data_IF_955630732433
#
_entry.id   IF_955630732433
#
_cell.length_a   1.000
_cell.length_b   1.000
_cell.length_c   1.000
_cell.angle_alpha   90.00
_cell.angle_beta   90.00
_cell.angle_gamma   90.00
#
_symmetry.space_group_name_H-M   'P 1'
#
loop_
_entity.id
_entity.type
_entity.pdbx_description
1 polymer ?
#
# COMPACT_ATOMS: atom_id res chain seq x y z
N UNK A 1 2.59 -6.38 -9.18
CA UNK A 1 2.06 -7.39 -9.45
C UNK A 1 1.02 -7.03 -10.24
N UNK A 2 0.46 -7.84 -11.09
CA UNK A 2 -0.55 -7.56 -12.09
C UNK A 2 -1.94 -7.11 -11.60
N UNK A 3 -2.21 -7.56 -9.88
CA UNK A 3 -3.01 -6.78 -8.94
C UNK A 3 -3.31 -5.56 -8.52
N UNK A 4 -1.46 -5.39 -8.55
CA UNK A 4 -1.48 -3.67 -8.29
C UNK A 4 -2.38 -2.68 -9.00
N UNK A 5 -1.73 -3.01 -10.67
CA UNK A 5 -2.22 -1.83 -11.38
C UNK A 5 -3.98 -2.55 -11.39
N UNK A 6 -4.41 -3.77 -11.16
CA UNK A 6 -5.92 -4.27 -10.87
C UNK A 6 -7.00 -3.40 -10.23
N UNK A 7 -6.37 -3.21 -8.85
CA UNK A 7 -7.09 -2.83 -7.40
C UNK A 7 -6.14 -1.21 -7.59
N UNK A 8 -5.24 -1.09 -8.18
CA UNK A 8 -5.16 0.38 -7.79
C UNK A 8 -5.23 0.94 -6.34
N UNK A 9 -4.42 0.39 -5.27
CA UNK A 9 -5.12 0.57 -3.97
C UNK A 9 -3.82 1.38 -4.10
N UNK A 10 -4.18 3.26 -3.99
CA UNK A 10 -3.29 4.13 -3.44
C UNK A 10 -2.42 3.45 -1.89
N UNK A 11 -0.76 4.15 -1.88
CA UNK A 11 -0.29 3.82 -0.42
C UNK A 11 -0.03 2.76 -0.34
N UNK A 12 -0.35 1.45 -1.26
CA UNK A 12 -0.24 -0.29 -0.74
C UNK A 12 0.18 -1.04 -2.09
N UNK A 13 1.59 -1.62 -1.60
CA UNK A 13 1.74 -2.62 -2.68
C UNK A 13 0.89 -4.11 -2.11
N UNK A 14 0.79 -4.76 -3.33
CA UNK A 14 0.50 -6.42 -3.28
C UNK A 14 2.00 -6.71 -2.92
N UNK A 15 1.94 -7.64 -2.22
CA UNK A 15 3.02 -8.63 -1.82
C UNK A 15 3.06 -10.11 -1.98
N UNK A 16 1.45 -10.65 -1.91
CA UNK A 16 1.25 -11.77 -2.21
C UNK A 16 -0.57 -11.70 -2.47
N UNK A 17 -1.05 -12.96 -2.81
CA UNK A 17 -2.14 -13.49 -2.49
C UNK A 17 -2.87 -14.68 -2.99
N UNK A 18 -3.92 -14.94 -2.23
CA UNK A 18 -4.22 -16.43 -1.82
C UNK A 18 -5.62 -16.18 -2.61
N UNK A 19 -6.23 -17.53 -3.71
CA UNK A 19 -7.47 -17.64 -4.08
C UNK A 19 -8.25 -18.56 -2.88
N UNK A 20 -9.18 -17.70 -2.26
CA UNK A 20 -10.15 -18.56 -2.19
C UNK A 20 -11.13 -19.38 -2.64
N UNK A 21 -11.36 -20.39 -3.21
CA UNK A 21 -12.20 -20.46 -4.24
C UNK A 21 -13.59 -20.70 -3.58
N UNK A 22 -14.00 -20.26 -5.07
CA UNK A 22 -15.63 -19.91 -5.00
C UNK A 22 -15.98 -18.40 -4.01
N UNK A 23 -15.48 -17.95 -3.44
CA UNK A 23 -15.74 -16.87 -2.68
C UNK A 23 -14.77 -15.62 -3.18
N UNK A 24 -13.83 -15.76 -3.30
CA UNK A 24 -12.72 -14.39 -3.84
C UNK A 24 -10.99 -14.57 -3.47
N UNK A 25 -10.16 -13.08 -3.72
CA UNK A 25 -9.09 -13.75 -3.50
C UNK A 25 -8.60 -13.02 -2.00
N UNK A 26 -7.77 -13.16 -1.60
CA UNK A 26 -7.57 -12.41 0.18
C UNK A 26 -5.58 -11.89 -0.61
N UNK A 27 -5.45 -10.52 -0.31
CA UNK A 27 -3.71 -10.25 -0.77
C UNK A 27 -3.16 -9.68 0.30
N UNK A 28 -2.04 -9.92 0.87
CA UNK A 28 -0.97 -9.67 1.36
C UNK A 28 -0.57 -8.15 0.88
N UNK A 29 -1.13 -7.07 1.84
CA UNK A 29 -0.41 -5.91 1.67
C UNK A 29 0.55 -5.26 2.18
N UNK A 30 1.35 -4.38 1.87
CA UNK A 30 2.43 -3.17 2.23
C UNK A 30 1.74 -2.27 2.60
N UNK A 31 2.14 -1.45 3.10
CA UNK A 31 1.89 0.22 2.77
C UNK A 31 3.12 0.64 2.20
N UNK A 32 3.00 1.32 1.48
CA UNK A 32 4.26 1.96 0.77
C UNK A 32 4.44 3.19 1.60
N UNK A 33 5.68 3.78 2.08
CA UNK A 33 5.69 4.48 3.17
C UNK A 33 5.20 5.66 2.05
N UNK A 34 3.89 6.48 2.75
CA UNK A 34 3.60 7.75 2.15
C UNK A 34 4.50 8.36 3.18
N UNK A 35 5.14 9.35 2.44
CA UNK A 35 6.47 10.37 3.27
C UNK A 35 5.15 11.50 3.21
N UNK A 36 5.02 11.84 4.17
CA UNK A 36 3.97 13.17 4.82
C UNK A 36 5.51 14.26 4.53
N UNK A 37 4.98 15.36 4.15
CA UNK A 37 6.02 16.76 4.36
C UNK A 37 5.53 17.32 5.44
N UNK A 38 6.49 17.42 6.21
CA UNK A 38 6.10 18.02 7.41
C UNK A 38 5.47 19.90 7.33
N UNK A 39 4.39 20.41 7.56
CA UNK A 39 4.23 21.56 7.33
C UNK A 39 5.11 22.75 8.41
N UNK A 40 5.81 21.98 9.24
CA UNK A 40 6.82 23.06 10.15
C UNK A 40 7.80 23.29 9.94
N UNK A 41 8.42 22.14 9.08
CA UNK A 41 10.13 22.19 9.08
C UNK A 41 10.30 22.09 7.44
N UNK A 42 8.89 21.58 7.00
CA UNK A 42 9.21 21.28 5.10
C UNK A 42 9.94 19.53 4.84
N UNK A 43 10.49 19.01 6.16
CA UNK A 43 10.98 17.61 6.10
C UNK A 43 10.12 16.73 5.48
N UNK A 44 10.65 15.91 4.30
CA UNK A 44 9.48 14.35 3.90
C UNK A 44 10.00 13.57 4.81
N UNK A 45 9.08 12.61 5.59
CA UNK A 45 9.07 11.90 6.40
C UNK A 45 7.86 10.42 6.80
N UNK A 46 8.57 9.44 6.55
CA UNK A 46 7.43 8.44 7.07
C UNK A 46 7.05 8.22 8.36
N UNK A 47 7.55 9.24 9.43
CA UNK A 47 7.40 9.44 10.67
C UNK A 47 6.75 10.97 11.17
N UNK A 48 5.80 10.54 12.26
CA UNK A 48 5.69 11.78 12.99
C UNK A 48 6.60 12.11 13.26
N UNK A 49 7.61 13.39 13.59
CA UNK A 49 8.47 14.00 14.32
C UNK A 49 7.62 15.05 15.46
#
# INVERSE_FOLDING_TARGET
MILDKFLNLKGTSIQGYRHLENIGIVCRIESKNQKATCPHCGLESDKLH
#
